data_IF_864515391260
#
_entry.id   IF_864515391260
#
_cell.length_a   1.000
_cell.length_b   1.000
_cell.length_c   1.000
_cell.angle_alpha   90.00
_cell.angle_beta   90.00
_cell.angle_gamma   90.00
#
_symmetry.space_group_name_H-M   'P 1'
#
loop_
_entity.id
_entity.type
_entity.pdbx_description
1 polymer ?
#
# COMPACT_ATOMS: atom_id res chain seq x y z
N UNK A 1 -63.44 3.28 32.60
CA UNK A 1 -64.28 3.87 31.70
C UNK A 1 -63.48 3.04 30.25
N UNK A 2 -64.20 2.02 30.02
CA UNK A 2 -63.03 1.35 28.81
C UNK A 2 -63.93 1.12 27.78
N UNK A 3 -63.14 1.43 26.45
CA UNK A 3 -63.23 1.91 25.51
C UNK A 3 -62.02 0.47 24.81
N UNK A 4 -61.80 -0.54 24.11
CA UNK A 4 -62.37 -1.36 23.20
C UNK A 4 -62.09 -1.20 22.20
N UNK A 5 -61.25 -2.02 21.40
CA UNK A 5 -60.68 -1.84 20.11
C UNK A 5 -61.61 -3.04 19.15
N UNK A 6 -61.85 -2.80 18.04
CA UNK A 6 -61.98 -3.31 16.84
C UNK A 6 -61.54 -3.78 15.54
N UNK A 7 -60.91 -5.34 15.72
CA UNK A 7 -61.05 -6.04 14.58
C UNK A 7 -61.76 -6.00 13.39
N UNK A 8 -60.74 -5.82 11.84
CA UNK A 8 -61.13 -6.18 10.78
C UNK A 8 -60.80 -6.73 9.68
N UNK A 9 -61.62 -8.06 9.72
CA UNK A 9 -61.06 -9.24 9.01
C UNK A 9 -61.91 -8.54 7.84
N UNK A 10 -61.01 -9.06 6.41
CA UNK A 10 -61.35 -9.44 5.23
C UNK A 10 -60.90 -10.84 4.21
N UNK A 11 -61.70 -11.60 4.21
CA UNK A 11 -61.15 -13.08 3.42
C UNK A 11 -60.74 -12.09 2.17
N UNK A 12 -59.80 -12.85 1.19
CA UNK A 12 -59.64 -14.69 0.66
C UNK A 12 -60.55 -14.63 -0.59
N UNK A 13 -59.08 -15.02 -1.19
CA UNK A 13 -59.03 -15.94 -3.14
C UNK A 13 -58.45 -16.33 -3.08
N UNK A 14 -59.04 -18.06 -3.31
CA UNK A 14 -58.50 -18.98 -3.52
C UNK A 14 -57.94 -18.84 -5.40
N UNK A 15 -56.89 -19.21 -5.70
CA UNK A 15 -56.46 -19.44 -6.45
C UNK A 15 -56.05 -20.97 -6.61
N UNK A 16 -56.69 -22.18 -7.31
CA UNK A 16 -56.24 -23.47 -7.80
C UNK A 16 -55.24 -23.34 -9.22
N UNK A 17 -54.05 -23.15 -9.25
CA UNK A 17 -53.45 -24.22 -10.44
C UNK A 17 -53.02 -25.57 -10.47
N UNK A 18 -53.12 -26.12 -11.21
CA UNK A 18 -53.01 -27.35 -11.39
C UNK A 18 -51.63 -28.05 -11.52
N UNK A 19 -51.34 -29.17 -11.19
CA UNK A 19 -49.74 -30.13 -10.87
C UNK A 19 -49.13 -30.13 -12.50
N UNK A 20 -48.04 -30.62 -12.44
CA UNK A 20 -47.40 -30.85 -13.56
C UNK A 20 -45.83 -32.19 -12.35
N UNK A 21 -46.08 -33.52 -13.03
CA UNK A 21 -45.37 -34.00 -12.38
C UNK A 21 -44.03 -34.00 -12.95
N UNK A 22 -42.87 -33.86 -12.54
CA UNK A 22 -41.80 -33.86 -12.70
C UNK A 22 -41.05 -34.96 -12.11
N UNK A 23 -39.81 -35.79 -12.88
CA UNK A 23 -39.45 -37.11 -12.43
C UNK A 23 -38.12 -36.87 -11.61
N UNK A 24 -38.17 -37.66 -10.55
CA UNK A 24 -37.02 -38.07 -9.48
C UNK A 24 -35.78 -38.55 -10.42
N UNK A 25 -35.14 -37.37 -10.45
CA UNK A 25 -33.38 -38.25 -11.12
C UNK A 25 -32.68 -38.30 -9.79
N UNK A 26 -32.26 -39.52 -9.74
CA UNK A 26 -31.17 -40.09 -9.00
C UNK A 26 -30.15 -39.83 -8.78
N UNK A 27 -29.72 -39.16 -7.85
CA UNK A 27 -28.35 -38.71 -8.02
C UNK A 27 -27.58 -39.90 -7.61
N UNK A 28 -26.27 -40.10 -8.45
CA UNK A 28 -25.02 -40.62 -8.79
C UNK A 28 -24.14 -40.46 -6.93
N UNK A 29 -24.16 -41.38 -6.14
CA UNK A 29 -23.18 -41.57 -5.16
C UNK A 29 -22.37 -41.37 -5.67
N UNK A 30 -21.02 -40.11 -5.27
CA UNK A 30 -19.33 -40.12 -5.42
C UNK A 30 -19.68 -40.30 -4.42
N UNK A 31 -18.13 -41.73 -4.89
CA UNK A 31 -17.38 -41.92 -3.95
C UNK A 31 -15.76 -40.89 -3.97
N UNK A 32 -15.47 -40.55 -2.48
CA UNK A 32 -14.43 -39.72 -2.58
C UNK A 32 -13.33 -40.75 -2.93
N UNK A 33 -12.02 -40.78 -2.86
CA UNK A 33 -10.64 -40.23 -2.16
C UNK A 33 -9.75 -39.37 -3.11
N UNK A 34 -9.89 -38.15 -2.24
CA UNK A 34 -8.45 -37.24 -2.36
C UNK A 34 -8.20 -36.80 -0.73
N UNK A 35 -7.74 -37.35 -0.10
CA UNK A 35 -6.84 -36.95 1.14
C UNK A 35 -5.43 -36.83 0.83
N UNK A 36 -4.75 -35.40 1.08
CA UNK A 36 -3.05 -35.60 0.82
C UNK A 36 -2.18 -35.66 0.17
N UNK A 37 -2.35 -33.97 -0.50
CA UNK A 37 -1.48 -33.70 -1.27
C UNK A 37 -0.99 -32.39 -0.92
N UNK A 38 -1.43 -31.67 -0.16
CA UNK A 38 -1.19 -30.34 0.06
C UNK A 38 -0.14 -29.75 1.45
N UNK A 39 -0.26 -31.31 2.55
CA UNK A 39 0.25 -30.85 3.47
C UNK A 39 2.27 -31.62 2.84
N UNK A 40 2.26 -32.46 2.10
CA UNK A 40 3.64 -32.99 1.15
C UNK A 40 4.27 -32.26 0.50
N UNK A 41 3.89 -30.42 0.28
CA UNK A 41 4.77 -29.35 -0.29
C UNK A 41 4.90 -28.53 0.76
N UNK A 42 4.55 -28.16 1.58
CA UNK A 42 5.00 -27.55 3.04
C UNK A 42 6.18 -28.05 3.95
N UNK A 43 5.82 -29.37 3.43
CA UNK A 43 7.00 -29.96 4.24
C UNK A 43 8.35 -30.26 3.56
N UNK A 44 8.13 -29.83 2.17
CA UNK A 44 9.45 -29.77 1.78
C UNK A 44 10.29 -28.60 1.26
N UNK A 45 9.46 -27.73 1.82
CA UNK A 45 9.75 -26.40 1.30
C UNK A 45 10.91 -25.99 3.07
N UNK A 46 10.34 -26.98 3.79
CA UNK A 46 10.91 -26.31 5.38
C UNK A 46 12.24 -27.35 5.72
N UNK A 47 12.15 -28.58 4.83
CA UNK A 47 13.64 -29.20 4.79
C UNK A 47 14.99 -28.58 3.33
N UNK A 48 14.64 -27.95 2.95
CA UNK A 48 15.28 -27.12 1.98
C UNK A 48 16.22 -25.89 2.03
N UNK A 49 15.64 -25.47 3.46
CA UNK A 49 15.83 -23.97 4.12
C UNK A 49 16.65 -24.63 5.39
N UNK A 50 16.51 -25.86 6.33
CA UNK A 50 17.85 -26.13 7.33
C UNK A 50 19.37 -26.75 6.26
N UNK A 51 19.04 -27.15 5.45
CA UNK A 51 19.89 -28.07 4.50
C UNK A 51 20.89 -26.64 3.90
N UNK A 52 20.46 -25.21 3.44
CA UNK A 52 20.73 -24.30 3.08
C UNK A 52 21.98 -23.34 4.09
N UNK A 53 21.31 -23.30 5.54
CA UNK A 53 21.56 -23.05 6.73
C UNK A 53 22.90 -23.35 6.99
N UNK A 54 23.06 -25.15 6.90
CA UNK A 54 24.01 -25.51 7.53
C UNK A 54 25.16 -25.58 6.42
N UNK A 55 24.93 -25.14 4.66
CA UNK A 55 26.20 -25.17 3.86
C UNK A 55 26.67 -23.68 4.28
N UNK A 56 26.28 -22.72 4.44
CA UNK A 56 26.12 -21.65 4.81
C UNK A 56 27.49 -21.40 6.00
N UNK A 57 26.86 -22.09 6.87
CA UNK A 57 27.80 -22.45 7.89
C UNK A 57 29.50 -22.97 7.60
N UNK A 58 29.43 -23.59 6.72
CA UNK A 58 30.74 -24.24 6.62
C UNK A 58 31.99 -23.52 5.27
N UNK A 59 31.13 -22.65 5.05
CA UNK A 59 32.23 -21.67 4.25
C UNK A 59 32.69 -20.82 5.15
N UNK A 60 32.81 -20.72 6.53
CA UNK A 60 33.37 -19.72 7.22
C UNK A 60 34.77 -20.06 7.57
N UNK A 61 34.96 -21.26 7.33
CA UNK A 61 36.48 -21.86 8.07
C UNK A 61 37.59 -22.31 7.09
N UNK A 62 37.77 -21.14 5.86
CA UNK A 62 38.66 -21.57 5.07
C UNK A 62 39.86 -20.92 3.93
N UNK A 63 39.53 -19.10 4.72
CA UNK A 63 39.84 -18.35 4.37
C UNK A 63 40.90 -17.93 5.10
N UNK A 64 41.91 -18.29 5.84
CA UNK A 64 43.32 -17.92 6.54
C UNK A 64 44.87 -19.03 6.14
N UNK A 65 45.15 -18.39 5.32
CA UNK A 65 46.90 -18.46 5.16
C UNK A 65 47.04 -17.75 3.41
N UNK A 66 46.78 -16.79 3.10
CA UNK A 66 47.83 -16.16 2.18
C UNK A 66 48.14 -15.17 2.45
N UNK A 67 49.19 -14.57 3.16
CA UNK A 67 50.08 -13.43 3.38
C UNK A 67 51.16 -13.06 1.94
N UNK A 68 50.22 -12.46 1.24
CA UNK A 68 50.71 -11.72 0.29
C UNK A 68 50.80 -10.28 0.30
N UNK A 69 52.18 -9.38 0.23
CA UNK A 69 51.78 -7.81 1.05
C UNK A 69 51.37 -7.29 -0.33
N UNK A 70 50.27 -6.70 -0.43
CA UNK A 70 49.39 -5.89 -0.68
C UNK A 70 49.60 -4.25 -0.30
N UNK A 71 50.00 -3.66 -1.41
CA UNK A 71 49.81 -2.43 -0.84
C UNK A 71 48.80 -1.68 -0.47
N UNK A 72 49.33 -0.99 0.40
CA UNK A 72 48.04 0.19 1.26
C UNK A 72 48.02 0.65 0.40
N UNK A 73 46.43 0.62 -0.47
CA UNK A 73 45.59 1.11 -0.87
C UNK A 73 45.30 2.35 -0.07
N UNK A 74 45.23 3.76 -0.23
CA UNK A 74 44.40 4.71 0.95
C UNK A 74 42.96 4.52 0.61
N UNK A 75 42.39 3.75 1.37
CA UNK A 75 40.87 3.70 1.45
C UNK A 75 40.71 4.91 2.49
N UNK A 76 40.96 6.11 1.82
CA UNK A 76 40.17 7.17 3.47
C UNK A 76 39.41 8.35 2.53
N UNK A 77 39.19 7.86 1.37
CA UNK A 77 38.50 8.68 0.64
C UNK A 77 37.53 8.04 -0.31
N UNK A 78 36.59 6.64 -0.18
CA UNK A 78 35.74 6.61 -0.71
C UNK A 78 34.65 7.83 -0.09
N UNK A 79 33.96 8.66 -0.85
CA UNK A 79 33.22 9.23 -0.55
C UNK A 79 31.77 8.61 -0.97
N UNK A 80 31.25 8.23 0.17
CA UNK A 80 29.58 6.94 -0.40
C UNK A 80 29.06 8.00 -1.62
N UNK A 81 29.00 7.37 -2.56
CA UNK A 81 28.28 8.13 -3.73
C UNK A 81 26.67 8.78 -3.25
N UNK A 82 26.83 9.45 -3.06
CA UNK A 82 25.48 10.69 -2.53
C UNK A 82 24.33 10.22 -3.00
N UNK A 83 23.15 9.71 -2.48
CA UNK A 83 22.15 9.52 -3.53
C UNK A 83 21.65 10.05 -4.55
N UNK A 84 21.44 9.64 -5.61
CA UNK A 84 21.38 10.48 -6.52
C UNK A 84 20.01 11.77 -6.23
N UNK A 85 18.92 10.75 -5.57
CA UNK A 85 17.74 11.18 -5.41
C UNK A 85 16.77 11.09 -6.86
N UNK A 86 16.29 12.68 -6.97
CA UNK A 86 15.27 12.72 -7.81
C UNK A 86 15.58 12.98 -9.18
N UNK A 87 17.44 13.32 -9.45
CA UNK A 87 18.31 12.94 -10.87
C UNK A 87 18.39 11.65 -11.43
N UNK A 88 18.01 10.97 -11.08
CA UNK A 88 17.73 9.59 -11.35
C UNK A 88 16.75 9.57 -12.04
N UNK A 89 15.30 10.00 -11.37
CA UNK A 89 13.68 9.91 -11.70
C UNK A 89 13.86 10.50 -13.70
N UNK A 90 13.53 9.60 -14.59
CA UNK A 90 13.53 10.09 -15.58
C UNK A 90 12.04 9.31 -16.06
N UNK A 91 11.31 10.03 -16.31
CA UNK A 91 9.97 9.90 -17.30
C UNK A 91 9.81 10.64 -17.90
N UNK A 92 9.19 10.65 -19.18
CA UNK A 92 8.66 11.60 -20.27
C UNK A 92 7.47 11.79 -19.86
N UNK A 93 7.54 13.15 -20.42
CA UNK A 93 5.66 14.11 -19.55
C UNK A 93 4.60 13.33 -19.83
N UNK A 94 3.84 13.60 -19.10
CA UNK A 94 2.49 12.76 -19.10
C UNK A 94 1.61 13.53 -18.28
N UNK A 95 0.65 13.65 -18.98
CA UNK A 95 -1.10 14.26 -18.84
C UNK A 95 -1.68 13.61 -17.49
N UNK A 96 -2.29 14.96 -16.69
CA UNK A 96 -3.23 14.79 -16.19
C UNK A 96 -4.73 15.16 -16.33
N UNK A 97 -4.46 15.92 -17.51
CA UNK A 97 -6.25 16.36 -17.77
C UNK A 97 -6.90 15.02 -19.23
N UNK A 98 -6.04 14.08 -19.53
CA UNK A 98 -6.34 13.86 -20.61
C UNK A 98 -7.04 12.66 -20.23
N UNK A 99 -8.30 12.62 -20.19
CA UNK A 99 -9.39 11.37 -20.52
C UNK A 99 -8.96 10.42 -20.28
N UNK A 100 -7.59 9.85 -20.27
CA UNK A 100 -6.89 8.50 -20.74
C UNK A 100 -8.01 7.64 -21.65
N UNK A 101 -8.80 7.84 -22.35
CA UNK A 101 -10.04 7.81 -23.08
C UNK A 101 -9.33 7.17 -24.52
N UNK A 102 -8.56 8.00 -24.91
CA UNK A 102 -7.90 7.84 -26.74
C UNK A 102 -6.19 7.74 -26.45
N UNK A 103 -6.13 6.54 -26.17
CA UNK A 103 -4.59 5.50 -25.94
C UNK A 103 -4.34 6.21 -27.29
N UNK A 104 -4.05 7.13 -27.51
CA UNK A 104 -2.59 7.12 -29.46
C UNK A 104 -1.48 6.48 -28.96
N UNK A 105 -1.43 5.04 -29.84
CA UNK A 105 -0.39 4.47 -29.46
C UNK A 105 1.00 5.42 -30.33
N UNK A 106 0.88 6.70 -30.59
CA UNK A 106 1.84 7.71 -31.09
C UNK A 106 2.04 8.80 -30.71
N UNK A 107 1.05 9.14 -29.26
CA UNK A 107 0.79 10.10 -28.53
C UNK A 107 2.18 9.99 -27.70
N UNK A 108 3.33 10.50 -27.30
CA UNK A 108 4.41 10.32 -26.74
C UNK A 108 3.66 10.82 -25.08
N UNK A 109 2.17 11.59 -24.88
CA UNK A 109 2.09 11.98 -23.61
C UNK A 109 1.35 10.72 -22.99
N UNK A 110 2.09 10.14 -22.34
CA UNK A 110 1.81 8.83 -21.54
C UNK A 110 0.31 9.60 -20.34
N UNK A 111 -0.53 9.01 -20.28
CA UNK A 111 -1.60 9.79 -19.33
C UNK A 111 -1.23 9.17 -17.78
N UNK A 112 -0.68 10.04 -16.96
CA UNK A 112 -0.21 10.03 -15.72
C UNK A 112 -1.10 9.06 -15.42
N UNK A 113 -2.40 8.84 -15.12
CA UNK A 113 -2.63 7.49 -13.94
C UNK A 113 -2.15 5.94 -14.66
N UNK A 114 -1.73 5.87 -15.84
CA UNK A 114 -1.23 4.70 -16.09
C UNK A 114 0.09 4.37 -15.63
N UNK A 115 1.13 5.42 -15.63
CA UNK A 115 2.13 5.48 -15.05
C UNK A 115 2.04 5.32 -13.40
N UNK A 116 0.95 5.81 -12.82
CA UNK A 116 1.61 5.50 -11.01
C UNK A 116 0.72 4.05 -10.94
N UNK A 117 0.14 3.32 -11.62
CA UNK A 117 -0.61 2.13 -11.40
C UNK A 117 0.52 1.13 -12.33
N UNK A 118 1.00 1.77 -12.60
CA UNK A 118 2.73 1.10 -13.12
C UNK A 118 3.41 0.84 -12.18
N UNK A 119 3.80 2.00 -11.03
CA UNK A 119 4.52 2.41 -10.09
C UNK A 119 3.83 1.64 -9.09
N UNK A 120 2.41 1.65 -8.93
CA UNK A 120 1.90 0.94 -7.28
C UNK A 120 1.95 -0.94 -8.18
N UNK A 121 1.80 -1.51 -8.93
CA UNK A 121 2.06 -2.56 -9.43
C UNK A 121 3.40 -3.12 -8.86
N UNK A 122 4.56 -2.34 -9.59
CA UNK A 122 6.01 -2.58 -9.17
C UNK A 122 5.98 -2.93 -8.05
N UNK A 123 5.81 -1.87 -7.23
CA UNK A 123 5.90 -1.87 -5.95
C UNK A 123 5.36 -3.02 -4.98
N UNK A 124 4.29 -3.27 -5.16
CA UNK A 124 3.21 -4.36 -5.14
C UNK A 124 4.15 -5.96 -4.98
N UNK A 125 4.08 -5.45 -6.26
CA UNK A 125 4.72 -7.00 -6.85
C UNK A 125 5.97 -7.18 -5.78
N UNK A 126 6.90 -6.16 -6.34
CA UNK A 126 8.05 -6.22 -5.49
C UNK A 126 8.38 -6.56 -3.91
N UNK A 127 7.17 -5.66 -2.88
CA UNK A 127 7.14 -6.29 -1.33
C UNK A 127 6.41 -7.77 -0.84
N UNK A 128 5.47 -8.23 -2.13
CA UNK A 128 4.73 -9.22 -2.17
C UNK A 128 6.37 -10.46 -2.00
N UNK A 129 6.80 -10.24 -3.18
CA UNK A 129 8.21 -11.27 -3.29
C UNK A 129 9.16 -10.80 -1.92
N UNK A 130 9.10 -9.91 -1.39
CA UNK A 130 10.15 -9.65 -0.05
C UNK A 130 9.49 -10.49 0.99
N UNK A 131 7.93 -10.78 0.81
CA UNK A 131 7.26 -10.73 2.26
C UNK A 131 7.19 -9.83 2.81
N UNK A 132 6.91 -8.13 2.88
CA UNK A 132 6.60 -7.38 3.25
C UNK A 132 5.19 -6.61 2.63
N UNK A 133 4.83 -6.48 4.17
CA UNK A 133 3.61 -5.86 4.16
C UNK A 133 3.79 -4.02 4.07
N UNK A 134 2.40 -3.53 3.01
CA UNK A 134 2.53 -2.01 2.50
C UNK A 134 0.68 -1.68 2.76
N UNK A 135 0.60 -0.59 2.67
CA UNK A 135 -0.85 -0.43 2.52
C UNK A 135 -1.02 1.16 2.06
N UNK A 136 -1.73 1.16 1.44
CA UNK A 136 -2.19 2.49 0.72
C UNK A 136 -2.65 3.58 1.70
N UNK A 137 -2.41 5.00 1.83
CA UNK A 137 -3.17 6.12 2.52
C UNK A 137 -3.13 7.63 1.42
N UNK A 138 -3.59 8.44 2.30
CA UNK A 138 -3.79 9.71 1.88
C UNK A 138 -4.90 9.93 0.57
N UNK A 139 -4.41 10.28 0.11
CA UNK A 139 -5.08 10.66 -1.50
C UNK A 139 -5.21 8.93 -2.45
N UNK A 140 -4.31 8.39 -2.12
CA UNK A 140 -4.34 7.22 -2.75
C UNK A 140 -5.66 6.26 -2.39
N UNK A 141 -5.41 6.28 -0.82
CA UNK A 141 -6.57 5.75 0.17
C UNK A 141 -8.16 6.86 -0.53
N UNK A 142 -8.18 7.66 -0.80
CA UNK A 142 -9.34 8.39 -0.68
C UNK A 142 -9.82 7.77 -2.54
N UNK A 143 -9.29 8.15 -3.50
CA UNK A 143 -9.50 7.18 -4.44
C UNK A 143 -9.40 6.07 -4.38
N UNK A 144 -8.86 4.97 -4.17
CA UNK A 144 -9.51 3.75 -4.12
C UNK A 144 -10.52 3.24 -3.40
N UNK A 145 -11.00 4.37 -2.29
CA UNK A 145 -12.45 3.98 -1.68
C UNK A 145 -13.54 4.72 -2.25
N UNK A 146 -13.37 6.10 -2.53
CA UNK A 146 -14.56 6.80 -3.54
C UNK A 146 -14.65 6.15 -4.99
N UNK A 147 -13.70 6.10 -5.83
CA UNK A 147 -14.11 5.76 -6.93
C UNK A 147 -12.97 4.73 -7.58
N UNK A 148 -12.62 3.77 -6.82
CA UNK A 148 -12.31 2.48 -6.98
C UNK A 148 -10.75 2.95 -8.27
N UNK A 149 -10.22 3.72 -7.76
CA UNK A 149 -9.85 4.61 -9.02
C UNK A 149 -8.30 5.13 -8.60
N UNK A 150 -7.34 5.25 -9.04
CA UNK A 150 -6.31 6.67 -8.79
C UNK A 150 -6.89 7.84 -9.02
N UNK A 151 -7.02 8.63 -8.33
CA UNK A 151 -7.56 10.64 -8.43
C UNK A 151 -7.08 10.71 -9.90
N UNK A 152 -7.71 11.28 -11.14
CA UNK A 152 -7.14 11.93 -12.06
C UNK A 152 -6.11 12.79 -12.03
N UNK A 153 -6.27 13.61 -11.29
CA UNK A 153 -5.64 14.57 -10.95
C UNK A 153 -4.23 14.75 -10.63
N UNK A 154 -3.88 13.80 -9.64
CA UNK A 154 -3.18 13.23 -9.36
C UNK A 154 -1.37 13.16 -9.59
N UNK A 155 -0.18 13.73 -8.92
CA UNK A 155 1.28 13.45 -9.62
C UNK A 155 1.52 12.13 -9.35
N UNK A 156 0.64 11.93 -8.13
CA UNK A 156 1.57 11.00 -6.98
C UNK A 156 0.76 9.58 -5.89
N UNK A 157 1.17 8.70 -5.86
CA UNK A 157 0.60 7.79 -4.89
C UNK A 157 1.10 8.00 -3.23
N UNK A 158 0.53 7.80 -2.44
CA UNK A 158 0.82 7.31 -1.38
C UNK A 158 0.51 6.29 -0.41
N UNK A 159 1.78 5.73 -0.08
CA UNK A 159 1.93 4.61 0.68
C UNK A 159 2.66 4.12 2.02
N UNK A 160 2.22 3.30 2.57
CA UNK A 160 3.14 2.85 3.92
C UNK A 160 3.84 1.92 4.35
N UNK A 161 5.12 1.87 4.66
CA UNK A 161 6.11 0.63 5.07
C UNK A 161 6.60 0.88 6.11
N UNK A 162 6.18 -0.27 7.06
CA UNK A 162 6.79 -0.40 8.24
C UNK A 162 8.59 -0.02 8.43
N UNK A 163 9.31 0.99 9.58
CA UNK A 163 10.76 1.42 9.16
C UNK A 163 11.29 0.53 8.72
N UNK A 164 11.23 -0.97 9.99
CA UNK A 164 12.03 -1.94 9.64
C UNK A 164 12.31 -3.19 8.28
N UNK A 165 11.19 -2.39 7.18
CA UNK A 165 11.52 -2.92 5.98
C UNK A 165 12.01 -1.79 4.46
N UNK A 166 12.04 -0.90 5.55
CA UNK A 166 12.88 0.63 4.02
C UNK A 166 14.11 0.54 3.97
N UNK A 167 14.87 -0.76 4.69
CA UNK A 167 16.51 -1.17 3.34
C UNK A 167 16.00 -2.13 2.39
N UNK A 168 14.46 -2.52 2.54
CA UNK A 168 14.26 -3.79 1.65
C UNK A 168 14.10 -3.23 0.11
N UNK A 169 13.21 -1.70 0.20
CA UNK A 169 12.74 -0.35 -0.55
C UNK A 169 14.16 -0.28 -1.30
N UNK A 170 15.40 0.23 -1.03
CA UNK A 170 16.60 0.40 -1.01
C UNK A 170 17.29 -0.25 -2.31
N UNK A 171 16.71 -1.31 -2.32
CA UNK A 171 17.52 -2.19 -3.40
C UNK A 171 16.08 -2.72 -4.13
N UNK A 172 15.33 -2.04 -5.09
CA UNK A 172 14.49 -2.40 -5.40
C UNK A 172 15.03 -2.48 -7.20
N UNK A 173 15.70 -1.52 -7.45
CA UNK A 173 16.57 -1.37 -8.34
C UNK A 173 17.01 -2.74 -8.96
N UNK A 174 17.66 -3.47 -7.88
CA UNK A 174 18.63 -4.70 -7.82
C UNK A 174 17.22 -5.38 -8.73
N UNK A 175 15.65 -5.87 -7.73
CA UNK A 175 14.79 -6.80 -8.51
C UNK A 175 14.37 -6.21 -9.88
N UNK A 176 14.21 -5.02 -10.36
CA UNK A 176 13.85 -4.40 -11.47
C UNK A 176 14.21 -2.94 -11.99
N UNK A 177 15.60 -2.77 -13.25
CA UNK A 177 16.43 -1.47 -13.07
C UNK A 177 15.45 -0.53 -13.56
N UNK A 178 14.47 -0.54 -13.91
CA UNK A 178 13.01 0.32 -14.16
C UNK A 178 12.60 1.49 -12.53
N UNK A 179 12.52 0.66 -11.51
CA UNK A 179 12.32 1.00 -10.63
C UNK A 179 13.81 1.89 -9.94
N UNK A 180 13.56 3.10 -9.33
CA UNK A 180 14.49 3.58 -8.50
C UNK A 180 13.82 4.69 -6.70
N UNK A 181 14.46 3.83 -6.11
CA UNK A 181 13.97 4.24 -4.71
C UNK A 181 14.86 5.32 -4.09
N UNK A 182 14.61 5.94 -3.16
CA UNK A 182 15.77 6.76 -2.25
C UNK A 182 15.21 7.10 -1.02
N UNK A 183 15.84 7.37 0.16
CA UNK A 183 14.98 7.93 1.54
C UNK A 183 14.94 9.27 1.51
N UNK A 184 14.31 10.46 1.29
CA UNK A 184 14.45 11.83 1.07
C UNK A 184 14.89 12.47 2.44
N UNK A 185 14.10 11.59 3.73
CA UNK A 185 14.66 11.72 4.88
C UNK A 185 13.81 10.24 5.51
N UNK A 186 14.70 10.34 6.95
CA UNK A 186 14.20 9.01 7.71
C UNK A 186 12.30 8.81 8.05
N UNK A 187 11.65 9.30 7.35
CA UNK A 187 10.69 9.49 7.70
C UNK A 187 9.48 9.20 6.52
N UNK A 188 10.38 9.68 5.22
CA UNK A 188 9.77 9.68 4.06
C UNK A 188 10.75 9.34 2.76
N UNK A 189 10.40 7.91 2.05
CA UNK A 189 11.30 7.26 1.06
C UNK A 189 10.23 8.21 -0.49
N UNK A 190 11.01 7.82 -1.61
CA UNK A 190 10.14 8.38 -2.74
C UNK A 190 10.76 7.33 -4.21
N UNK A 191 9.42 6.86 -4.70
CA UNK A 191 9.69 5.77 -5.68
C UNK A 191 9.20 6.58 -6.87
N UNK A 192 10.24 6.15 -7.97
CA UNK A 192 9.40 6.79 -9.72
C UNK A 192 10.02 5.69 -10.79
N UNK A 193 10.27 6.18 -12.09
CA UNK A 193 10.43 5.00 -13.03
C UNK A 193 11.48 5.81 -13.78
N UNK A 194 12.58 4.98 -13.82
CA UNK A 194 13.93 5.03 -14.07
C UNK A 194 13.75 4.77 -15.65
N UNK A 195 13.79 5.87 -16.82
CA UNK A 195 13.91 5.78 -18.19
C UNK A 195 14.93 6.25 -18.68
N UNK A 196 16.13 5.00 -18.96
CA UNK A 196 17.53 5.67 -19.44
C UNK A 196 17.36 6.18 -21.04
N UNK A 197 16.25 5.07 -21.83
CA UNK A 197 16.59 5.11 -22.97
C UNK A 197 15.49 6.05 -23.55
N UNK A 198 15.14 6.83 -23.43
CA UNK A 198 13.89 8.11 -23.39
C UNK A 198 14.94 9.00 -23.21
N UNK A 199 15.71 9.41 -24.99
CA UNK A 199 16.16 10.47 -24.90
C UNK A 199 15.34 11.94 -24.66
N UNK A 200 14.35 11.97 -24.41
CA UNK A 200 13.16 13.24 -23.91
C UNK A 200 13.02 12.94 -22.69
N UNK A 201 13.05 12.22 -21.77
CA UNK A 201 13.35 11.79 -20.50
C UNK A 201 13.96 13.10 -19.65
N UNK A 202 13.35 13.47 -19.09
CA UNK A 202 13.54 15.06 -18.23
C UNK A 202 13.53 14.61 -16.78
N UNK A 203 15.23 14.59 -16.47
CA UNK A 203 15.26 14.74 -14.66
C UNK A 203 14.89 16.48 -14.29
N UNK A 204 14.35 16.34 -12.95
CA UNK A 204 14.12 17.43 -12.61
C UNK A 204 14.44 18.74 -13.35
N UNK A 205 13.40 19.55 -13.42
CA UNK A 205 13.82 21.07 -13.88
C UNK A 205 13.01 22.20 -12.85
N UNK A 206 11.49 21.91 -12.92
CA UNK A 206 10.65 22.87 -12.56
C UNK A 206 9.36 22.34 -11.39
N UNK A 207 8.43 22.79 -10.84
CA UNK A 207 7.60 22.41 -10.22
C UNK A 207 6.49 21.58 -10.78
N UNK A 208 6.14 22.25 -12.32
CA UNK A 208 4.90 21.85 -13.13
C UNK A 208 5.79 20.40 -14.18
N UNK A 209 6.72 19.99 -13.65
CA UNK A 209 7.55 18.89 -14.74
C UNK A 209 7.84 17.64 -12.89
N UNK A 210 6.81 17.59 -12.09
CA UNK A 210 7.41 16.26 -11.15
C UNK A 210 7.08 15.10 -12.06
N UNK A 211 7.65 14.86 -11.84
CA UNK A 211 7.78 13.06 -12.54
C UNK A 211 6.68 12.46 -11.81
N UNK A 212 5.86 11.35 -12.18
CA UNK A 212 5.06 10.57 -11.51
C UNK A 212 5.82 9.66 -10.31
N UNK A 213 5.40 9.82 -9.35
CA UNK A 213 6.32 8.94 -8.37
C UNK A 213 5.07 8.33 -7.37
N UNK A 214 5.79 7.46 -6.24
CA UNK A 214 5.01 7.32 -5.03
C UNK A 214 5.69 7.55 -3.79
N UNK A 215 5.25 8.25 -2.57
CA UNK A 215 5.37 8.82 -1.73
C UNK A 215 5.61 7.44 -0.86
N UNK A 216 6.34 6.46 -0.27
CA UNK A 216 6.71 5.64 0.78
C UNK A 216 6.97 6.44 2.35
N UNK A 217 5.77 6.49 3.27
CA UNK A 217 5.70 7.16 4.44
C UNK A 217 5.90 5.97 5.38
N UNK A 218 7.06 6.50 6.65
CA UNK A 218 7.49 5.65 7.63
C UNK A 218 6.78 6.21 8.68
N UNK A 219 5.75 5.13 8.86
CA UNK A 219 4.96 5.60 10.54
C UNK A 219 5.91 5.72 11.37
N UNK A 220 5.23 6.18 12.80
CA UNK A 220 5.65 5.99 13.99
C UNK A 220 4.52 5.63 15.10
N UNK A 221 5.16 4.95 15.72
CA UNK A 221 4.37 4.36 16.82
C UNK A 221 4.42 4.96 18.27
N UNK A 222 3.49 5.69 18.69
CA UNK A 222 3.49 6.16 20.14
C UNK A 222 2.56 5.30 20.63
N UNK A 223 3.36 4.41 21.70
CA UNK A 223 2.12 3.83 22.62
C UNK A 223 3.11 3.87 24.13
N UNK A 224 1.95 4.17 24.82
CA UNK A 224 2.55 3.97 26.32
C UNK A 224 2.89 2.03 26.55
N UNK A 225 2.30 1.03 25.78
CA UNK A 225 2.54 -0.17 25.51
C UNK A 225 2.13 -0.76 24.83
N UNK A 226 2.58 -0.59 23.28
CA UNK A 226 1.68 -1.32 22.21
C UNK A 226 0.98 -2.92 22.08
N UNK A 227 1.08 -3.53 23.14
CA UNK A 227 0.19 -4.84 23.32
C UNK A 227 -1.02 -5.12 23.92
N UNK A 228 -1.54 -3.61 24.45
CA UNK A 228 -2.93 -3.71 25.15
C UNK A 228 -3.57 -1.89 25.65
N UNK A 229 -3.18 -1.17 24.41
CA UNK A 229 -4.13 -0.11 24.55
C UNK A 229 -4.98 0.11 23.22
N UNK A 230 -5.65 0.02 23.79
CA UNK A 230 -6.60 0.99 22.44
C UNK A 230 -6.34 2.60 22.25
N UNK A 231 -5.69 2.82 22.98
CA UNK A 231 -4.51 4.42 23.29
C UNK A 231 -3.61 4.85 22.24
N UNK A 232 -2.72 3.46 21.81
CA UNK A 232 -1.56 3.45 20.53
C UNK A 232 -2.21 4.36 19.48
N UNK A 233 -1.37 5.29 19.51
CA UNK A 233 -1.24 6.00 18.02
C UNK A 233 -0.07 6.06 17.33
N UNK A 234 -0.52 6.51 16.24
CA UNK A 234 0.53 6.05 14.55
C UNK A 234 0.59 7.38 14.55
N UNK A 235 1.50 8.24 13.63
CA UNK A 235 1.69 9.86 13.47
C UNK A 235 2.59 9.26 12.28
N UNK A 236 2.84 10.07 11.38
CA UNK A 236 3.38 10.75 10.43
C UNK A 236 4.16 11.69 10.07
N UNK A 237 5.74 11.69 10.89
CA UNK A 237 6.37 13.17 11.34
C UNK A 237 6.15 13.93 9.97
N UNK A 238 6.05 13.25 8.46
CA UNK A 238 5.96 14.27 7.50
C UNK A 238 4.44 15.26 7.33
N UNK A 239 3.74 14.68 7.90
CA UNK A 239 2.08 15.22 8.26
C UNK A 239 2.22 15.32 9.55
N UNK A 240 2.72 16.15 10.49
CA UNK A 240 2.54 16.00 11.75
C UNK A 240 1.08 16.29 12.20
N UNK A 241 0.43 16.83 11.96
CA UNK A 241 -1.37 16.91 11.64
C UNK A 241 -2.01 15.87 11.97
N UNK A 242 -1.67 15.05 11.57
CA UNK A 242 -2.53 13.58 11.48
C UNK A 242 -2.07 12.52 12.52
N UNK A 243 -2.86 12.27 13.72
CA UNK A 243 -2.74 11.34 14.60
C UNK A 243 -3.96 10.64 14.03
N UNK A 244 -3.26 9.11 14.00
CA UNK A 244 -4.32 7.86 13.81
C UNK A 244 -4.17 7.05 15.18
N UNK A 245 -5.40 6.70 15.42
CA UNK A 245 -5.36 5.64 16.19
C UNK A 245 -4.79 4.27 15.59
N UNK A 246 -4.14 3.65 16.25
CA UNK A 246 -3.52 2.18 15.30
C UNK A 246 -4.16 1.36 15.00
N UNK A 247 -5.45 1.18 15.99
CA UNK A 247 -6.58 0.23 15.46
C UNK A 247 -7.29 0.99 14.55
N UNK A 248 -7.19 1.48 13.99
CA UNK A 248 -7.96 2.08 12.81
C UNK A 248 -7.37 1.59 11.49
N UNK A 249 -5.50 2.00 11.67
CA UNK A 249 -4.55 1.51 10.60
C UNK A 249 -4.88 -0.22 11.04
N UNK A 250 -4.75 -1.11 11.98
CA UNK A 250 -3.99 -2.52 11.74
C UNK A 250 -4.89 -3.33 12.31
N UNK A 251 -6.36 -2.88 12.80
CA UNK A 251 -7.34 -3.55 13.51
C UNK A 251 -7.33 -3.68 14.75
N UNK A 252 -7.61 -4.46 15.60
CA UNK A 252 -7.63 -4.92 17.16
C UNK A 252 -6.95 -5.84 17.37
N UNK A 253 -5.98 -6.56 16.77
CA UNK A 253 -5.18 -7.58 16.66
C UNK A 253 -3.60 -7.13 16.39
N UNK A 254 -3.19 -5.71 16.69
CA UNK A 254 -1.76 -5.91 16.42
C UNK A 254 -0.61 -6.10 16.44
N UNK A 255 0.48 -6.42 15.80
CA UNK A 255 1.44 -6.73 15.07
C UNK A 255 1.60 -8.04 14.61
N UNK A 256 1.14 -8.56 14.64
CA UNK A 256 1.44 -9.95 13.89
C UNK A 256 0.54 -10.83 13.35
N UNK A 257 -1.03 -10.04 12.94
CA UNK A 257 -2.06 -10.47 12.31
C UNK A 257 -2.67 -9.16 11.80
N UNK A 258 -2.15 -8.47 11.24
CA UNK A 258 -2.97 -6.98 10.65
C UNK A 258 -3.81 -7.03 9.94
N UNK A 259 -5.08 -6.49 9.59
CA UNK A 259 -5.93 -6.99 9.36
C UNK A 259 -5.98 -6.18 8.41
N UNK A 260 -5.57 -5.66 7.52
CA UNK A 260 -5.96 -4.99 6.63
C UNK A 260 -6.66 -5.31 5.54
N UNK A 261 -7.95 -4.29 5.30
CA UNK A 261 -8.71 -4.60 4.34
C UNK A 261 -8.10 -4.43 2.85
N UNK A 262 -8.60 -4.96 2.00
CA UNK A 262 -8.33 -4.60 0.41
C UNK A 262 -9.42 -3.88 0.10
N UNK A 263 -8.88 -2.62 -1.08
CA UNK A 263 -9.57 -1.84 -1.57
C UNK A 263 -9.14 -2.20 -3.15
N UNK A 264 -10.22 -2.48 -4.65
CA UNK A 264 -10.24 -2.00 -6.08
C UNK A 264 -9.65 -1.02 -6.20
N UNK A 265 -8.42 -1.16 -6.97
CA UNK A 265 -7.98 -0.03 -8.00
C UNK A 265 -8.13 -0.22 -9.49
N UNK A 266 -8.70 -0.41 -10.18
CA UNK A 266 -9.29 -0.80 -11.68
C UNK A 266 -9.56 -2.28 -11.60
N UNK A 267 -8.37 -2.59 -12.09
CA UNK A 267 -8.31 -4.10 -12.01
C UNK A 267 -7.79 -5.04 -11.33
N UNK A 268 -7.26 -4.44 -10.06
CA UNK A 268 -6.23 -5.00 -8.93
C UNK A 268 -6.66 -4.74 -7.45
N UNK A 269 -6.21 -5.58 -6.48
CA UNK A 269 -6.55 -5.14 -4.90
C UNK A 269 -5.00 -4.67 -4.67
N UNK A 270 -5.67 -3.93 -3.81
CA UNK A 270 -4.24 -3.49 -2.67
C UNK A 270 -4.66 -3.02 -1.42
N UNK A 271 -3.79 -3.39 -0.54
CA UNK A 271 -3.92 -3.09 1.05
C UNK A 271 -4.28 -1.26 1.16
N UNK A 272 -5.09 -1.67 2.25
CA UNK A 272 -5.46 -0.49 2.72
C UNK A 272 -5.68 -0.86 4.47
N UNK A 273 -6.03 0.60 4.95
CA UNK A 273 -6.13 0.35 6.75
C UNK A 273 -7.56 -0.35 6.72
N UNK A 274 -7.64 -0.89 7.83
CA UNK A 274 -9.09 -1.38 8.42
C UNK A 274 -10.04 -0.93 8.73
N UNK A 275 -9.63 0.25 9.11
CA UNK A 275 -10.83 0.89 8.89
C UNK A 275 -10.78 2.59 7.89
N UNK A 276 -10.51 2.17 6.80
CA UNK A 276 -10.47 2.96 5.62
C UNK A 276 -11.52 4.65 6.01
N UNK A 277 -12.88 3.81 6.32
CA UNK A 277 -13.87 5.21 6.12
C UNK A 277 -13.54 6.18 7.52
N UNK A 278 -13.01 5.42 8.54
CA UNK A 278 -12.64 6.42 10.02
C UNK A 278 -10.97 7.45 9.50
N UNK A 279 -10.24 6.73 8.44
CA UNK A 279 -9.08 7.15 8.40
C UNK A 279 -9.44 8.50 7.39
N UNK A 280 -10.20 7.97 6.06
CA UNK A 280 -10.35 9.10 5.30
C UNK A 280 -11.82 9.96 5.63
N UNK A 281 -12.84 9.83 7.09
CA UNK A 281 -13.22 11.13 7.56
C UNK A 281 -12.34 11.61 8.90
N UNK A 282 -11.20 11.36 9.37
CA UNK A 282 -10.15 11.54 9.85
C UNK A 282 -9.38 13.10 9.52
N UNK A 283 -8.90 12.73 8.00
CA UNK A 283 -8.33 12.95 7.31
C UNK A 283 -8.89 14.35 6.48
N UNK A 284 -10.09 14.12 5.92
CA UNK A 284 -10.42 14.66 5.02
C UNK A 284 -11.74 15.50 5.38
N UNK A 285 -12.47 14.98 6.67
CA UNK A 285 -13.60 15.26 7.30
C UNK A 285 -14.55 14.06 6.43
N UNK A 286 -16.31 14.99 7.03
CA UNK A 286 -17.14 13.90 6.19
C UNK A 286 -17.34 14.31 4.39
N UNK A 287 -16.80 15.25 4.03
CA UNK A 287 -16.90 15.99 2.75
C UNK A 287 -16.73 15.31 1.74
N UNK A 288 -15.17 14.15 1.92
CA UNK A 288 -14.48 13.71 0.91
C UNK A 288 -15.57 12.98 -0.15
N UNK A 289 -16.76 12.30 0.41
CA UNK A 289 -17.28 11.90 -0.28
C UNK A 289 -18.21 12.70 -1.51
N UNK A 290 -17.99 13.93 -1.22
CA UNK A 290 -19.09 14.65 -2.26
C UNK A 290 -18.44 16.12 -1.97
N UNK A 291 -16.96 16.14 -2.55
CA UNK A 291 -16.73 17.20 -2.15
C UNK A 291 -17.08 18.74 -3.33
N UNK A 292 -17.13 19.55 -2.82
CA UNK A 292 -17.15 20.91 -3.68
C UNK A 292 -16.00 21.07 -4.77
N UNK A 293 -15.88 20.25 -5.96
CA UNK A 293 -15.03 20.06 -6.77
C UNK A 293 -14.47 21.61 -7.33
N UNK A 294 -15.17 22.42 -7.21
CA UNK A 294 -14.43 23.99 -7.30
C UNK A 294 -13.31 24.47 -6.56
N UNK A 295 -13.45 24.13 -5.27
CA UNK A 295 -12.72 24.66 -3.90
C UNK A 295 -11.75 23.55 -3.36
N UNK A 296 -12.05 22.53 -3.07
CA UNK A 296 -11.46 21.41 -2.44
C UNK A 296 -12.26 19.99 -2.79
N UNK A 297 -11.40 19.51 -4.03
CA UNK A 297 -11.44 18.32 -4.26
C UNK A 297 -11.14 17.06 -4.10
N UNK A 298 -10.84 17.53 -2.40
CA UNK A 298 -10.44 16.56 -1.51
C UNK A 298 -11.23 16.60 -0.47
N UNK A 299 -11.87 17.49 -0.51
CA UNK A 299 -12.74 18.34 1.14
C UNK A 299 -11.97 18.77 2.05
N UNK A 300 -12.43 19.69 3.12
CA UNK A 300 -11.53 20.33 3.64
C UNK A 300 -10.71 19.86 4.63
N UNK A 301 -9.70 19.99 4.41
CA UNK A 301 -8.56 20.35 5.16
C UNK A 301 -7.69 18.75 5.14
N UNK A 302 -6.48 19.06 5.68
CA UNK A 302 -5.58 17.50 5.94
C UNK A 302 -5.47 17.91 7.79
N UNK A 303 -6.29 17.09 8.30
CA UNK A 303 -6.74 16.99 10.03
C UNK A 303 -6.66 18.01 10.67
N UNK A 304 -7.56 18.14 11.69
CA UNK A 304 -8.05 19.33 12.30
C UNK A 304 -6.58 19.77 13.48
N UNK A 305 -6.88 21.19 13.41
CA UNK A 305 -5.34 21.69 14.18
C UNK A 305 -5.80 20.89 15.48
N UNK A 306 -6.39 20.36 16.40
CA UNK A 306 -6.95 19.85 17.60
C UNK A 306 -5.21 18.65 17.65
N UNK A 307 -5.24 17.84 16.88
CA UNK A 307 -4.11 16.92 16.30
C UNK A 307 -3.13 17.52 16.19
N UNK A 308 -2.31 18.66 16.43
CA UNK A 308 -1.05 18.95 16.21
C UNK A 308 -1.26 19.72 17.58
N UNK A 309 -1.63 19.96 18.29
CA UNK A 309 -1.32 20.41 19.66
C UNK A 309 -1.06 18.59 20.56
N UNK A 310 -1.77 17.88 19.79
CA UNK A 310 -1.66 16.75 20.95
C UNK A 310 -0.36 16.02 20.19
N UNK A 311 -0.05 16.19 19.02
CA UNK A 311 1.17 15.21 18.55
C UNK A 311 2.44 16.27 19.09
N UNK A 312 2.52 17.62 19.35
CA UNK A 312 3.41 17.96 20.02
C UNK A 312 4.05 17.61 21.45
N UNK A 313 2.54 17.50 22.39
CA UNK A 313 2.16 16.35 23.11
C UNK A 313 3.02 15.23 23.37
N UNK A 314 2.55 14.40 22.17
CA UNK A 314 3.45 13.11 22.24
C UNK A 314 4.83 13.28 21.83
N UNK A 315 5.15 14.12 20.94
CA UNK A 315 6.36 14.19 20.46
C UNK A 315 7.10 14.59 21.87
N UNK A 316 6.79 15.92 22.62
CA UNK A 316 7.67 15.57 23.86
C UNK A 316 7.95 14.73 25.01
N UNK A 317 7.18 13.93 24.98
CA UNK A 317 7.00 12.70 25.44
C UNK A 317 8.14 11.88 25.60
N UNK A 318 8.25 11.81 24.26
CA UNK A 318 9.12 10.53 23.52
C UNK A 318 10.59 10.86 23.21
N UNK A 319 10.71 12.13 23.89
CA UNK A 319 12.22 12.77 24.29
C UNK A 319 12.84 11.85 25.30
#
# INVERSE_FOLDING_TARGET
MIVAGTLSSSNGSLVRLAGSFGTIAQKPKLVNPVVNRAQDLGNRQATTFEEEKSRIGTIEMKMQNSTRAEKSVDTSKREDPQPLGWNRCRQGPCSKFDNCTVHDPRALDKCCSIVLEQLLHGLQDFLRDKGVSFYIMFGTLLGAHRDGAIIPWTSDLDVVVEADFTHVLERIHEWNETFYFWMENRHIGRMCIVDNDDENAKTWGAWDKIPTYVDVYVPKHVAKNVARSSEAKTVFPVVPRCVFNTVDIYGSEIVQNSTFTQLRIRDFNVYAPARAVAILNHIYTTKWMNPDEAKSPHGSGQCQNDDQLYYNKLVSLAK
#
